data_IF_426715694812
#
_entry.id   IF_426715694812
#
_cell.length_a   1.000
_cell.length_b   1.000
_cell.length_c   1.000
_cell.angle_alpha   90.00
_cell.angle_beta   90.00
_cell.angle_gamma   90.00
#
_symmetry.space_group_name_H-M   'P 1'
#
loop_
_entity.id
_entity.type
_entity.pdbx_description
1 polymer ?
#
# COMPACT_ATOMS: atom_id res chain seq x y z
N UNK A 1 -41.68 20.57 -40.78
CA UNK A 1 -40.58 21.92 -40.74
C UNK A 1 -39.20 20.99 -40.31
N UNK A 2 -38.14 21.27 -41.38
CA UNK A 2 -37.06 20.70 -40.35
C UNK A 2 -36.26 21.65 -39.71
N UNK A 3 -36.10 21.41 -38.23
CA UNK A 3 -35.39 22.40 -37.55
C UNK A 3 -34.22 22.68 -37.96
N UNK A 4 -33.72 24.77 -37.85
CA UNK A 4 -32.57 24.84 -38.32
C UNK A 4 -31.67 24.36 -37.43
N UNK A 5 -30.31 24.34 -37.96
CA UNK A 5 -29.21 23.79 -36.87
C UNK A 5 -28.48 24.24 -35.92
N UNK A 6 -29.03 25.19 -35.34
CA UNK A 6 -28.91 26.27 -34.30
C UNK A 6 -29.86 26.12 -33.54
N UNK A 7 -31.36 26.10 -34.21
CA UNK A 7 -32.14 25.23 -32.75
C UNK A 7 -32.02 24.67 -32.38
N UNK A 8 -31.47 22.97 -33.13
CA UNK A 8 -31.14 21.80 -32.69
C UNK A 8 -30.06 22.10 -31.30
N UNK A 9 -29.12 22.94 -32.35
CA UNK A 9 -28.63 23.08 -30.92
C UNK A 9 -28.95 23.38 -29.64
N UNK A 10 -29.52 24.35 -30.15
CA UNK A 10 -29.96 25.52 -28.47
C UNK A 10 -31.08 24.38 -27.51
N UNK A 11 -31.64 23.37 -28.26
CA UNK A 11 -32.65 22.21 -27.92
C UNK A 11 -31.24 21.20 -27.13
N UNK A 12 -30.39 20.56 -27.27
CA UNK A 12 -29.55 20.19 -27.16
C UNK A 12 -28.96 20.43 -25.93
N UNK A 13 -28.53 21.59 -25.65
CA UNK A 13 -27.85 22.78 -24.88
C UNK A 13 -28.78 22.64 -23.09
N UNK A 14 -30.05 23.21 -23.57
CA UNK A 14 -31.10 22.90 -22.62
C UNK A 14 -31.29 22.21 -21.99
N UNK A 15 -31.30 21.47 -22.68
CA UNK A 15 -31.43 19.24 -22.43
C UNK A 15 -29.79 19.20 -21.63
N UNK A 16 -28.99 19.48 -21.96
CA UNK A 16 -27.65 19.00 -20.83
C UNK A 16 -27.68 19.82 -19.97
N UNK A 17 -27.96 21.66 -19.60
CA UNK A 17 -27.94 22.45 -18.24
C UNK A 17 -29.39 21.46 -17.72
N UNK A 18 -30.30 21.30 -17.87
CA UNK A 18 -31.95 20.73 -17.38
C UNK A 18 -30.77 19.00 -16.58
N UNK A 19 -30.04 18.22 -17.04
CA UNK A 19 -29.90 17.04 -16.63
C UNK A 19 -28.62 17.75 -15.50
N UNK A 20 -28.10 18.56 -15.80
CA UNK A 20 -26.84 18.94 -15.10
C UNK A 20 -27.34 19.67 -14.11
N UNK A 21 -28.16 20.49 -14.04
CA UNK A 21 -29.39 20.99 -12.65
C UNK A 21 -29.81 19.70 -11.95
N UNK A 22 -30.46 18.31 -12.42
CA UNK A 22 -30.90 17.26 -11.82
C UNK A 22 -29.65 16.36 -11.54
N UNK A 23 -28.50 16.44 -11.85
CA UNK A 23 -27.29 15.58 -11.29
C UNK A 23 -27.00 16.36 -10.03
N UNK A 24 -27.05 17.91 -9.47
CA UNK A 24 -26.67 18.63 -8.40
C UNK A 24 -27.65 18.64 -7.50
N UNK A 25 -28.98 18.45 -7.67
CA UNK A 25 -30.09 17.67 -6.76
C UNK A 25 -29.73 16.86 -5.78
N UNK A 26 -29.59 15.58 -6.90
CA UNK A 26 -29.18 14.66 -6.10
C UNK A 26 -27.97 14.09 -5.30
N UNK A 27 -26.97 14.87 -6.18
CA UNK A 27 -25.90 15.13 -5.01
C UNK A 27 -26.02 15.98 -3.78
N UNK A 28 -26.75 16.94 -3.62
CA UNK A 28 -27.27 17.46 -2.21
C UNK A 28 -27.82 16.85 -1.38
N UNK A 29 -28.86 15.61 -2.13
CA UNK A 29 -29.68 14.98 -1.26
C UNK A 29 -28.71 14.25 -0.91
N UNK A 30 -27.82 13.50 -1.58
CA UNK A 30 -26.68 12.59 -1.33
C UNK A 30 -26.05 12.62 -0.14
N UNK A 31 -25.32 14.20 0.14
CA UNK A 31 -24.87 14.82 0.78
C UNK A 31 -25.44 15.05 2.85
N UNK A 32 -26.87 15.65 2.32
CA UNK A 32 -27.44 15.55 3.53
C UNK A 32 -27.97 13.92 3.79
N UNK A 33 -28.10 13.10 3.26
CA UNK A 33 -28.38 11.59 3.51
C UNK A 33 -26.80 11.19 3.97
N UNK A 34 -25.73 11.46 3.19
CA UNK A 34 -24.84 11.18 4.48
C UNK A 34 -23.87 11.96 5.42
N UNK A 35 -24.32 13.35 5.63
CA UNK A 35 -24.59 13.90 7.09
C UNK A 35 -25.42 13.25 8.18
N UNK A 36 -26.49 12.92 8.05
CA UNK A 36 -28.24 11.84 8.37
C UNK A 36 -26.91 10.92 9.24
N UNK A 37 -26.52 10.06 8.26
CA UNK A 37 -25.92 8.59 8.90
C UNK A 37 -24.81 9.16 9.78
N UNK A 38 -24.05 9.58 9.22
CA UNK A 38 -23.13 9.90 9.59
C UNK A 38 -23.06 10.27 11.73
N UNK A 39 -24.31 11.61 11.51
CA UNK A 39 -25.17 11.80 12.80
C UNK A 39 -25.40 10.44 13.33
N UNK A 40 -26.42 9.31 12.86
CA UNK A 40 -26.93 8.31 13.33
C UNK A 40 -25.60 7.51 13.37
N UNK A 41 -24.52 7.59 13.32
CA UNK A 41 -23.37 6.42 13.06
C UNK A 41 -22.90 7.54 14.81
N UNK A 42 -22.81 8.46 14.92
CA UNK A 42 -22.34 9.23 16.30
C UNK A 42 -23.06 9.17 17.38
N UNK A 43 -23.98 9.14 17.44
CA UNK A 43 -24.79 8.68 18.43
C UNK A 43 -25.45 7.48 18.89
N UNK A 44 -25.04 6.11 17.90
CA UNK A 44 -24.87 5.20 18.29
C UNK A 44 -23.75 4.79 19.17
N UNK A 45 -22.48 5.37 18.64
CA UNK A 45 -21.21 5.40 19.08
C UNK A 45 -21.21 6.24 20.64
N UNK A 46 -22.24 6.96 20.80
CA UNK A 46 -22.18 7.73 22.47
C UNK A 46 -23.06 7.20 23.07
N UNK A 47 -23.89 5.78 22.84
CA UNK A 47 -24.95 5.65 24.08
C UNK A 47 -23.66 4.66 24.76
N UNK A 48 -23.80 4.30 26.00
CA UNK A 48 -22.47 4.33 26.79
C UNK A 48 -23.30 2.67 26.69
N UNK A 49 -22.79 1.70 25.80
CA UNK A 49 -22.90 0.27 25.95
C UNK A 49 -22.00 -0.12 27.01
N UNK A 50 -22.71 -0.10 28.49
CA UNK A 50 -21.74 -0.93 29.40
C UNK A 50 -21.24 -2.13 29.51
N UNK A 51 -20.40 -2.04 28.70
CA UNK A 51 -19.35 -3.40 28.49
C UNK A 51 -18.30 -2.67 28.96
N UNK A 52 -17.67 -2.85 29.95
CA UNK A 52 -16.55 -2.57 30.76
C UNK A 52 -15.25 -3.41 29.51
N UNK A 53 -15.22 -2.85 28.74
CA UNK A 53 -14.17 -3.36 28.09
C UNK A 53 -12.59 -2.94 28.58
N UNK A 54 -11.93 -3.36 29.32
CA UNK A 54 -11.00 -2.03 29.99
C UNK A 54 -9.96 -1.86 28.34
N UNK A 55 -9.87 -0.42 27.96
CA UNK A 55 -9.20 -0.43 27.20
C UNK A 55 -7.78 -1.04 27.01
N UNK A 56 -8.05 -1.84 26.12
CA UNK A 56 -6.73 -2.56 26.32
C UNK A 56 -5.52 -1.74 24.96
N UNK A 57 -4.70 -0.94 25.48
CA UNK A 57 -3.99 -0.38 24.33
C UNK A 57 -3.40 -1.26 24.49
N UNK A 58 -3.23 -1.86 22.73
CA UNK A 58 -2.45 -2.81 22.27
C UNK A 58 -1.05 -2.53 22.34
N UNK A 59 -0.36 -2.97 23.78
CA UNK A 59 0.51 -2.77 24.66
C UNK A 59 1.41 -3.94 23.46
N UNK A 60 2.26 -3.82 22.32
CA UNK A 60 2.81 -4.66 21.88
C UNK A 60 3.77 -4.63 22.85
N UNK A 61 3.55 -6.09 22.84
CA UNK A 61 4.91 -6.21 23.73
C UNK A 61 6.54 -6.15 22.90
N UNK A 62 7.45 -5.51 22.91
CA UNK A 62 7.94 -5.54 22.14
C UNK A 62 9.39 -6.78 22.43
N UNK A 63 9.56 -7.41 21.81
CA UNK A 63 10.11 -8.67 22.12
C UNK A 63 11.75 -8.54 23.24
N UNK A 64 12.09 -8.80 24.27
CA UNK A 64 13.56 -8.35 24.25
C UNK A 64 14.33 -9.42 23.92
N UNK A 65 14.08 -10.30 23.30
CA UNK A 65 14.88 -11.30 22.81
C UNK A 65 15.58 -11.15 21.54
N UNK A 66 16.36 -11.57 20.32
CA UNK A 66 16.50 -11.20 19.24
C UNK A 66 15.35 -12.45 18.38
N UNK A 67 15.70 -13.64 18.98
CA UNK A 67 14.48 -14.47 18.55
C UNK A 67 12.88 -13.41 18.26
N UNK A 68 12.90 -13.70 19.30
CA UNK A 68 11.08 -13.00 19.76
C UNK A 68 11.15 -11.22 18.60
N UNK A 69 11.93 -10.51 18.62
CA UNK A 69 11.99 -9.99 17.31
C UNK A 69 11.93 -10.07 16.43
N UNK A 70 12.56 -10.81 15.66
CA UNK A 70 12.83 -12.53 14.07
C UNK A 70 11.33 -12.35 14.24
N UNK A 71 10.41 -13.05 15.18
CA UNK A 71 9.45 -13.77 14.73
C UNK A 71 8.59 -12.56 14.60
N UNK A 72 8.56 -11.41 15.70
CA UNK A 72 7.75 -10.28 15.34
C UNK A 72 7.79 -9.79 13.77
N UNK A 73 8.96 -9.61 13.52
CA UNK A 73 9.20 -9.15 12.40
C UNK A 73 8.32 -9.90 10.82
N UNK A 74 8.71 -11.24 11.27
CA UNK A 74 8.62 -12.15 10.33
C UNK A 74 6.79 -11.98 10.40
N UNK A 75 5.97 -12.05 11.43
CA UNK A 75 4.87 -12.15 11.56
C UNK A 75 4.05 -10.65 10.73
N UNK A 76 4.88 -9.48 11.30
CA UNK A 76 4.25 -8.39 10.82
C UNK A 76 4.71 -8.41 9.07
N UNK A 77 5.59 -8.79 8.96
CA UNK A 77 6.06 -8.69 7.40
C UNK A 77 5.92 -9.60 6.63
N UNK A 78 4.99 -10.33 6.22
CA UNK A 78 4.84 -11.77 5.97
C UNK A 78 4.67 -11.77 4.20
N UNK A 79 5.42 -11.82 3.74
CA UNK A 79 5.88 -11.85 2.23
C UNK A 79 6.60 -13.39 1.73
N UNK A 80 6.48 -13.21 0.11
CA UNK A 80 7.68 -14.60 -0.54
C UNK A 80 8.88 -14.51 0.54
N UNK A 81 9.19 -16.02 0.77
CA UNK A 81 10.16 -16.86 1.58
C UNK A 81 10.75 -17.44 0.55
N UNK A 82 10.73 -17.13 -0.75
CA UNK A 82 11.78 -17.82 -1.43
C UNK A 82 12.99 -16.59 -2.43
N UNK A 83 12.63 -15.48 -2.42
CA UNK A 83 13.25 -14.74 -2.01
C UNK A 83 13.54 -13.01 -1.69
N UNK A 84 13.65 -12.26 -1.27
CA UNK A 84 13.84 -10.98 -0.62
C UNK A 84 14.48 -9.93 -1.53
N UNK A 85 14.27 -8.72 -1.20
CA UNK A 85 14.79 -7.32 -2.37
C UNK A 85 15.68 -7.36 -1.47
N UNK A 86 16.98 -6.87 -1.43
CA UNK A 86 18.46 -6.40 -0.75
C UNK A 86 18.64 -5.20 -1.73
N UNK A 87 18.98 -4.32 -0.53
CA UNK A 87 19.31 -2.87 -0.95
C UNK A 87 20.99 -2.91 -1.56
N UNK A 88 21.36 -2.50 -2.90
CA UNK A 88 22.91 -1.92 -3.55
C UNK A 88 22.92 -0.55 -3.31
N UNK A 89 23.72 0.14 -3.04
CA UNK A 89 24.37 1.49 -3.29
C UNK A 89 25.50 0.86 -4.16
N UNK A 90 25.56 2.19 -5.45
CA UNK A 90 27.18 2.10 -6.16
C UNK A 90 28.12 2.90 -5.70
N UNK A 91 28.91 2.53 -5.49
CA UNK A 91 30.17 3.52 -5.02
C UNK A 91 30.41 4.65 -6.36
N UNK A 92 30.28 4.35 -7.61
CA UNK A 92 30.72 5.23 -8.63
C UNK A 92 30.05 6.39 -8.21
N UNK A 93 28.84 5.72 -8.20
CA UNK A 93 27.45 7.23 -8.80
C UNK A 93 26.80 7.47 -7.50
N UNK A 94 27.00 6.79 -6.08
CA UNK A 94 25.86 7.29 -5.22
C UNK A 94 24.47 6.71 -5.15
N UNK A 95 24.16 6.12 -6.48
CA UNK A 95 22.96 5.93 -6.87
C UNK A 95 22.35 4.25 -6.11
N UNK A 96 21.35 4.68 -5.64
CA UNK A 96 20.65 3.43 -4.54
C UNK A 96 19.71 2.86 -5.15
N UNK A 97 19.12 1.00 -5.13
CA UNK A 97 17.89 0.74 -5.55
C UNK A 97 17.86 -0.77 -4.98
N UNK A 98 17.05 -0.99 -5.08
CA UNK A 98 16.84 -2.82 -4.70
C UNK A 98 16.73 -3.91 -5.67
N UNK A 99 17.73 -5.00 -5.74
CA UNK A 99 17.59 -5.81 -6.61
C UNK A 99 17.53 -7.46 -5.63
N UNK A 100 16.51 -8.56 -6.30
CA UNK A 100 16.48 -9.77 -5.98
C UNK A 100 18.18 -10.25 -5.27
N UNK A 101 17.83 -10.60 -4.00
CA UNK A 101 19.26 -11.58 -3.59
C UNK A 101 19.34 -12.61 -4.31
N UNK A 102 20.77 -12.84 -4.91
CA UNK A 102 20.78 -13.64 -5.69
C UNK A 102 22.58 -14.02 -5.58
N UNK A 103 22.55 -15.25 -5.22
CA UNK A 103 23.75 -15.80 -4.97
C UNK A 103 24.78 -16.04 -6.33
N UNK A 104 24.42 -16.01 -7.62
CA UNK A 104 25.01 -15.57 -8.65
C UNK A 104 25.15 -13.73 -9.12
N UNK A 105 24.48 -13.23 -8.30
CA UNK A 105 25.41 -11.68 -8.28
C UNK A 105 26.41 -11.22 -8.49
N UNK A 106 26.71 -10.55 -9.74
CA UNK A 106 28.26 -10.24 -10.21
C UNK A 106 29.49 -11.42 -10.29
N UNK A 107 28.62 -12.54 -10.51
CA UNK A 107 29.24 -13.49 -10.80
C UNK A 107 29.97 -13.92 -12.07
N UNK A 108 31.14 -13.52 -12.23
CA UNK A 108 32.03 -13.40 -13.79
C UNK A 108 31.59 -14.63 -14.88
N UNK A 109 30.94 -14.40 -16.13
CA UNK A 109 30.26 -15.37 -16.71
C UNK A 109 29.22 -16.06 -16.33
N UNK A 110 28.27 -15.37 -15.51
CA UNK A 110 26.93 -16.14 -15.02
C UNK A 110 26.56 -14.98 -14.73
N UNK A 111 26.60 -13.81 -14.24
CA UNK A 111 25.53 -12.50 -14.21
C UNK A 111 26.08 -11.78 -15.37
N UNK A 112 24.77 -11.13 -15.95
CA UNK A 112 25.03 -10.53 -16.69
C UNK A 112 24.14 -8.90 -16.56
N UNK A 113 23.91 -8.90 -15.68
CA UNK A 113 24.14 -7.42 -15.01
C UNK A 113 25.06 -6.18 -15.31
N UNK A 114 24.51 -5.29 -15.71
CA UNK A 114 23.36 -4.64 -15.80
C UNK A 114 22.56 -4.74 -17.03
N UNK A 115 23.28 -5.70 -17.79
CA UNK A 115 22.52 -5.84 -19.34
C UNK A 115 21.60 -6.72 -19.36
N UNK A 116 21.43 -7.83 -18.63
CA UNK A 116 20.12 -8.48 -18.44
C UNK A 116 19.17 -7.98 -16.98
N UNK A 117 18.00 -7.56 -16.93
CA UNK A 117 17.52 -7.67 -15.46
C UNK A 117 16.94 -8.87 -15.06
N UNK A 118 17.37 -8.93 -13.58
CA UNK A 118 16.89 -10.32 -12.92
C UNK A 118 16.10 -11.29 -13.07
N UNK A 119 14.46 -10.28 -13.70
CA UNK A 119 13.52 -11.00 -13.95
C UNK A 119 13.94 -12.06 -15.32
N UNK A 120 14.73 -11.84 -16.07
CA UNK A 120 14.76 -12.10 -17.72
C UNK A 120 16.18 -13.18 -17.20
N UNK A 121 16.85 -12.76 -15.92
CA UNK A 121 17.85 -13.93 -16.14
C UNK A 121 17.95 -15.35 -16.13
N UNK A 122 18.71 -16.28 -17.01
CA UNK A 122 18.37 -17.81 -17.25
C UNK A 122 18.83 -18.40 -15.85
N UNK A 123 20.32 -17.50 -15.19
CA UNK A 123 20.94 -17.96 -14.17
C UNK A 123 20.19 -17.64 -12.72
N UNK A 124 19.06 -17.38 -12.39
CA UNK A 124 18.68 -17.06 -11.44
C UNK A 124 18.97 -17.92 -9.58
N UNK A 125 19.16 -17.54 -9.03
CA UNK A 125 19.61 -18.60 -7.95
C UNK A 125 19.05 -17.81 -6.70
N UNK A 126 18.14 -17.07 -6.43
CA UNK A 126 17.58 -16.35 -6.04
C UNK A 126 17.80 -16.89 -4.11
N UNK A 127 18.00 -15.82 -3.40
CA UNK A 127 18.04 -16.11 -1.68
C UNK A 127 17.40 -16.54 -0.88
N UNK A 128 16.77 -17.78 0.06
CA UNK A 128 15.64 -17.62 0.58
C UNK A 128 15.12 -16.50 1.78
N UNK A 129 14.77 -15.81 1.96
CA UNK A 129 13.99 -15.13 3.46
C UNK A 129 14.27 -15.74 4.70
N UNK A 130 15.09 -15.94 5.59
CA UNK A 130 14.99 -16.71 6.58
C UNK A 130 15.84 -15.84 7.39
N UNK A 131 15.22 -16.50 8.91
CA UNK A 131 15.83 -15.83 10.17
C UNK A 131 17.07 -15.15 10.39
N UNK A 132 17.99 -15.77 9.56
CA UNK A 132 19.34 -15.37 9.72
C UNK A 132 19.28 -13.97 8.38
N UNK A 133 18.19 -13.61 7.51
CA UNK A 133 18.38 -12.88 6.51
C UNK A 133 17.96 -11.64 7.72
N UNK A 134 16.68 -12.00 8.46
CA UNK A 134 15.94 -10.88 9.25
C UNK A 134 17.44 -10.28 10.49
N UNK A 135 17.65 -11.31 11.25
CA UNK A 135 18.91 -11.05 12.08
C UNK A 135 19.59 -9.74 11.28
N UNK A 136 20.46 -10.06 9.87
CA UNK A 136 21.69 -9.40 9.61
C UNK A 136 20.89 -7.96 9.19
N UNK A 137 19.70 -8.03 8.75
CA UNK A 137 18.52 -6.78 8.72
C UNK A 137 18.54 -6.12 10.13
N UNK A 138 17.83 -6.39 11.12
CA UNK A 138 17.81 -5.84 12.44
C UNK A 138 19.34 -5.42 12.94
N UNK A 139 20.22 -6.13 12.75
CA UNK A 139 21.27 -5.71 13.20
C UNK A 139 22.12 -4.60 12.21
N UNK A 140 21.60 -4.07 11.39
CA UNK A 140 22.12 -3.40 10.37
C UNK A 140 22.87 -3.57 9.14
N UNK A 141 23.76 -5.11 8.87
CA UNK A 141 24.28 -5.25 7.69
C UNK A 141 23.91 -5.51 6.56
N UNK A 142 22.83 -5.10 6.31
CA UNK A 142 21.74 -5.16 5.50
C UNK A 142 20.50 -4.56 5.58
N UNK A 143 20.10 -3.93 4.00
CA UNK A 143 18.93 -3.34 4.13
C UNK A 143 18.49 -4.55 3.44
N UNK A 144 16.89 -4.67 3.58
CA UNK A 144 16.47 -5.79 2.50
C UNK A 144 14.81 -4.95 3.07
N UNK A 145 13.97 -5.60 2.06
CA UNK A 145 12.68 -5.00 1.83
C UNK A 145 11.54 -6.28 1.43
N UNK A 146 10.51 -6.52 1.37
CA UNK A 146 9.74 -8.06 1.35
C UNK A 146 9.06 -7.80 -0.02
N UNK A 147 9.01 -9.04 -0.79
CA UNK A 147 7.96 -8.86 -1.52
C UNK A 147 6.10 -9.41 -1.51
N UNK A 148 5.69 -8.38 -0.97
CA UNK A 148 4.15 -8.93 -0.52
C UNK A 148 3.16 -9.62 -1.40
N UNK A 149 3.48 -9.43 -2.67
CA UNK A 149 2.88 -10.32 -3.71
C UNK A 149 3.13 -11.86 -3.54
N UNK A 150 2.71 -12.80 -3.18
CA UNK A 150 2.92 -14.12 -3.36
C UNK A 150 2.57 -14.74 -4.88
N UNK A 151 3.33 -16.06 -5.05
CA UNK A 151 3.11 -16.71 -6.22
C UNK A 151 1.92 -16.54 -7.04
N UNK A 152 0.59 -16.74 -5.94
CA UNK A 152 -0.64 -17.12 -6.19
C UNK A 152 -1.57 -16.25 -6.22
N UNK A 153 -0.81 -14.71 -6.19
CA UNK A 153 -1.51 -13.53 -6.29
C UNK A 153 -1.75 -13.00 -5.23
N UNK A 154 -1.93 -13.72 -4.36
CA UNK A 154 -2.38 -13.12 -2.97
C UNK A 154 -1.57 -12.46 -1.89
N UNK A 155 -1.99 -11.61 -1.10
CA UNK A 155 -1.13 -11.07 -0.43
C UNK A 155 -1.48 -11.04 1.47
N UNK A 156 -0.30 -10.72 2.51
CA UNK A 156 -1.28 -11.00 3.53
C UNK A 156 -1.44 -9.39 4.47
N UNK A 157 -0.57 -7.88 3.54
CA UNK A 157 -1.09 -7.09 4.28
C UNK A 157 -0.63 -5.73 2.75
N UNK A 158 -2.11 -4.82 3.32
CA UNK A 158 -1.86 -3.71 2.16
C UNK A 158 -0.91 -2.49 2.49
N UNK A 159 -0.18 -2.14 1.99
CA UNK A 159 0.52 -0.84 2.12
C UNK A 159 0.08 0.08 1.92
N UNK A 160 -0.28 1.32 2.33
CA UNK A 160 -0.72 2.90 1.41
C UNK A 160 0.55 3.66 1.81
N UNK A 161 1.47 4.63 1.40
CA UNK A 161 2.38 5.30 1.43
C UNK A 161 1.33 6.72 1.16
N UNK A 162 1.89 7.75 2.10
CA UNK A 162 1.13 8.92 2.08
C UNK A 162 2.64 9.91 2.30
N UNK A 163 2.78 10.56 0.99
CA UNK A 163 4.14 11.78 1.12
C UNK A 163 3.92 12.53 0.92
N UNK A 164 2.83 13.50 1.08
CA UNK A 164 2.73 15.05 0.85
C UNK A 164 2.58 15.47 2.13
N UNK A 165 2.63 16.98 1.97
CA UNK A 165 2.31 17.83 3.08
C UNK A 165 1.33 17.83 4.34
N UNK A 166 -0.02 16.89 3.31
CA UNK A 166 -0.94 17.04 4.04
C UNK A 166 -1.39 15.20 4.48
N UNK A 167 0.11 14.45 4.48
CA UNK A 167 -0.38 13.25 4.54
C UNK A 167 -1.05 12.68 6.26
N UNK A 168 -0.86 13.79 7.07
CA UNK A 168 -1.55 13.00 8.12
C UNK A 168 -3.42 13.33 8.27
N UNK A 169 -3.62 13.97 7.30
CA UNK A 169 -5.00 14.10 6.90
C UNK A 169 -5.79 13.28 6.55
N UNK A 170 -5.11 12.50 5.52
CA UNK A 170 -4.94 11.68 4.22
C UNK A 170 -5.27 10.20 4.85
N UNK A 171 -4.29 9.87 5.47
CA UNK A 171 -4.34 8.86 6.82
C UNK A 171 -5.49 8.96 7.49
N UNK A 172 -5.81 9.89 8.46
CA UNK A 172 -7.00 10.13 8.95
C UNK A 172 -8.74 9.39 8.01
N UNK A 173 -8.19 10.52 6.81
CA UNK A 173 -9.39 10.09 5.60
C UNK A 173 -9.63 8.96 5.54
N UNK A 174 -8.12 8.01 5.17
CA UNK A 174 -8.38 6.12 4.76
C UNK A 174 -8.50 5.46 5.74
N UNK A 175 -8.07 5.61 7.32
CA UNK A 175 -8.62 4.97 8.27
C UNK A 175 -10.27 5.10 8.47
N UNK A 176 -10.92 6.27 8.35
CA UNK A 176 -12.31 5.79 8.48
C UNK A 176 -12.61 5.94 7.28
N UNK A 177 -12.82 5.17 6.60
CA UNK A 177 -13.32 4.67 5.19
C UNK A 177 -13.25 2.85 5.26
#
# INVERSE_FOLDING_TARGET
MALTREQSIREAIAHEEARLAELAHRQDESRKRLTELKQELANVASEPTVLSVPAVQPHVDIPATADGKIRLFRQLFRGRDDVYPKLWVSTKTGRKGYSPACSNEWVRGVCEKPRVKCSNCPNQAFLPFNDKTVLDHLQGRHTIGIYPLLKDETCWFLVADFDKESWAEDVGAFVDT
#
